data_IF_302666300140
#
_entry.id   IF_302666300140
#
_cell.length_a   1.000
_cell.length_b   1.000
_cell.length_c   1.000
_cell.angle_alpha   90.00
_cell.angle_beta   90.00
_cell.angle_gamma   90.00
#
_symmetry.space_group_name_H-M   'P 1'
#
loop_
_entity.id
_entity.type
_entity.pdbx_description
1 polymer ?
#
# COMPACT_ATOMS: atom_id res chain seq x y z
N UNK A 1 13.39 9.96 12.95
CA UNK A 1 12.83 8.63 13.07
C UNK A 1 13.60 8.04 11.97
N UNK A 2 14.74 7.13 12.12
CA UNK A 2 15.32 6.00 11.94
C UNK A 2 14.90 5.31 12.67
N UNK A 3 14.03 5.20 13.68
CA UNK A 3 13.77 3.74 14.35
C UNK A 3 13.24 2.51 13.68
N UNK A 4 12.38 2.72 12.83
CA UNK A 4 11.62 1.83 12.07
C UNK A 4 12.52 1.25 10.50
N UNK A 5 12.61 0.34 10.12
CA UNK A 5 13.15 -0.17 8.97
C UNK A 5 12.08 -1.45 8.47
N UNK A 6 11.75 -1.36 7.46
CA UNK A 6 10.43 -1.72 6.51
C UNK A 6 11.67 -3.34 6.27
N UNK A 7 10.98 -4.03 6.30
CA UNK A 7 11.83 -5.51 5.69
C UNK A 7 10.79 -6.86 4.83
N UNK A 8 9.96 -6.17 4.40
CA UNK A 8 8.94 -7.16 3.68
C UNK A 8 7.51 -6.18 3.44
N UNK A 9 7.16 -6.34 2.35
CA UNK A 9 5.49 -5.46 2.01
C UNK A 9 5.13 -6.91 1.22
N UNK A 10 4.34 -7.60 2.21
CA UNK A 10 3.04 -8.33 1.24
C UNK A 10 2.34 -7.54 0.24
N UNK A 11 1.59 -7.09 -0.41
CA UNK A 11 0.55 -6.55 -1.25
C UNK A 11 -0.12 -7.30 -1.87
N UNK A 12 -1.73 -6.98 -1.84
CA UNK A 12 -2.79 -7.90 -2.92
C UNK A 12 -3.20 -6.73 -3.33
N UNK A 13 -3.46 -6.40 -4.89
CA UNK A 13 -4.48 -5.41 -5.65
C UNK A 13 -5.78 -6.46 -6.14
N UNK A 14 -6.59 -6.07 -6.11
CA UNK A 14 -7.87 -6.58 -6.72
C UNK A 14 -8.50 -4.89 -7.69
N UNK A 15 -7.86 -4.63 -9.16
CA UNK A 15 -8.19 -3.86 -9.56
C UNK A 15 -9.21 -3.86 -10.17
N UNK A 16 -10.38 -3.21 -10.59
CA UNK A 16 -11.52 -2.52 -11.11
C UNK A 16 -11.47 -1.94 -12.47
N UNK A 17 -10.92 -2.19 -13.34
CA UNK A 17 -10.64 -1.22 -14.64
C UNK A 17 -12.45 -1.00 -15.67
N UNK A 18 -12.98 -1.38 -14.91
CA UNK A 18 -14.59 -0.38 -15.33
C UNK A 18 -14.73 0.89 -14.39
N UNK A 19 -14.75 0.55 -13.27
CA UNK A 19 -14.76 1.38 -12.40
C UNK A 19 -13.30 2.61 -12.03
N UNK A 20 -12.60 1.77 -12.32
CA UNK A 20 -11.02 2.44 -12.32
C UNK A 20 -10.79 2.88 -10.97
N UNK A 21 -10.97 2.11 -9.74
CA UNK A 21 -10.75 1.97 -8.57
C UNK A 21 -9.68 0.57 -8.22
N UNK A 22 -9.27 0.34 -7.17
CA UNK A 22 -8.59 -1.20 -6.74
C UNK A 22 -8.85 -1.36 -5.65
N UNK A 23 -9.33 -2.72 -5.03
CA UNK A 23 -9.30 -2.98 -3.35
C UNK A 23 -8.32 -3.27 -3.27
N UNK A 24 -7.83 -3.40 -1.88
CA UNK A 24 -5.95 -3.98 -1.53
C UNK A 24 -6.16 -4.17 -0.48
N UNK A 25 -5.00 -5.05 0.14
CA UNK A 25 -4.48 -4.63 1.47
C UNK A 25 -2.91 -4.95 1.50
N UNK A 26 -2.21 -4.22 2.66
CA UNK A 26 -0.91 -4.55 2.40
C UNK A 26 -0.60 -4.96 3.77
N UNK A 27 0.27 -5.77 3.87
CA UNK A 27 1.02 -6.59 5.32
C UNK A 27 2.43 -6.06 5.33
N UNK A 28 2.93 -5.33 5.95
CA UNK A 28 3.97 -4.99 6.62
C UNK A 28 5.04 -5.36 7.56
N UNK A 29 6.18 -6.01 6.96
CA UNK A 29 6.93 -6.21 8.52
C UNK A 29 8.03 -5.35 8.86
N UNK A 30 7.89 -4.85 9.81
CA UNK A 30 8.67 -3.91 10.26
C UNK A 30 9.86 -3.92 11.52
N UNK A 31 11.31 -3.79 11.61
CA UNK A 31 11.86 -3.93 12.54
C UNK A 31 12.30 -2.30 13.23
N UNK A 32 12.09 -2.58 14.31
CA UNK A 32 11.78 -1.56 15.42
C UNK A 32 12.68 -1.55 15.92
N UNK A 33 13.61 -0.47 16.14
CA UNK A 33 15.42 -0.90 16.81
C UNK A 33 15.39 0.07 18.31
N UNK A 34 14.07 0.62 18.00
CA UNK A 34 13.98 1.22 19.63
C UNK A 34 12.55 1.01 19.84
N UNK A 35 12.00 1.63 21.23
CA UNK A 35 10.86 1.27 21.73
C UNK A 35 9.85 2.21 20.75
N UNK A 36 8.63 1.95 19.71
CA UNK A 36 7.82 2.94 19.04
C UNK A 36 6.52 2.45 19.70
N UNK A 37 5.35 3.70 19.44
CA UNK A 37 4.06 3.45 19.86
C UNK A 37 3.16 3.98 18.71
N UNK A 38 4.03 4.15 17.63
CA UNK A 38 3.32 4.62 16.35
C UNK A 38 3.97 4.03 14.93
N UNK A 39 3.57 3.97 13.91
CA UNK A 39 3.73 4.01 12.66
C UNK A 39 3.32 4.65 11.59
N UNK A 40 3.94 5.34 11.54
CA UNK A 40 3.92 6.52 10.19
C UNK A 40 4.10 5.88 9.22
N UNK A 41 3.47 5.74 8.07
CA UNK A 41 3.78 5.60 6.83
C UNK A 41 3.09 6.92 5.59
N UNK A 42 3.91 6.45 4.35
CA UNK A 42 3.31 7.88 3.52
C UNK A 42 1.78 7.22 2.64
N UNK A 43 0.49 7.91 2.83
CA UNK A 43 0.04 7.53 1.42
C UNK A 43 -0.80 8.86 1.07
N UNK A 44 -1.21 8.52 -0.11
CA UNK A 44 -2.01 9.93 -1.13
C UNK A 44 -3.02 9.42 -1.58
N UNK A 45 -4.02 9.78 -1.84
CA UNK A 45 -5.31 9.24 -2.19
C UNK A 45 -5.68 7.64 -2.40
N UNK A 46 -5.50 7.64 -1.34
CA UNK A 46 -5.93 6.08 -0.61
C UNK A 46 -7.01 5.99 0.61
N UNK A 47 -8.10 5.48 0.74
CA UNK A 47 -9.08 4.84 1.66
C UNK A 47 -9.04 4.43 2.22
N UNK A 48 -8.56 4.23 3.62
CA UNK A 48 -8.16 3.52 4.62
C UNK A 48 -9.23 3.02 5.13
N UNK A 49 -9.21 1.66 5.70
CA UNK A 49 -10.80 0.46 6.24
C UNK A 49 -10.17 0.10 7.82
N UNK A 50 -9.31 0.02 7.75
CA UNK A 50 -9.08 -0.95 8.99
C UNK A 50 -7.40 -1.71 8.96
N UNK A 51 -6.63 -1.41 10.09
CA UNK A 51 -5.56 -1.34 10.74
C UNK A 51 -5.25 -2.43 11.74
N UNK A 52 -4.71 -3.43 11.44
CA UNK A 52 -4.38 -4.48 12.51
C UNK A 52 -2.49 -4.56 12.81
N UNK A 53 -2.60 -5.08 13.66
CA UNK A 53 -1.15 -5.19 14.47
C UNK A 53 -1.06 -6.77 14.98
N UNK A 54 -0.46 -7.50 14.71
CA UNK A 54 0.20 -8.79 15.05
C UNK A 54 0.50 -8.56 16.46
N UNK A 55 0.28 -9.65 17.13
CA UNK A 55 0.71 -9.67 18.80
C UNK A 55 0.21 -10.94 18.75
N UNK A 56 1.37 -11.32 20.10
CA UNK A 56 0.54 -13.05 20.61
C UNK A 56 0.03 -13.88 19.25
N UNK A 57 0.49 -13.84 18.02
CA UNK A 57 0.27 -14.86 16.96
C UNK A 57 -1.23 -14.23 16.87
N UNK A 58 -2.11 -13.02 17.37
CA UNK A 58 -3.35 -12.35 16.70
C UNK A 58 -3.52 -11.20 16.23
N UNK A 59 -4.22 -11.09 15.24
CA UNK A 59 -4.81 -9.76 14.86
C UNK A 59 -4.91 -8.85 15.38
N UNK A 60 -4.72 -7.86 16.13
CA UNK A 60 -5.41 -6.68 17.08
C UNK A 60 -5.47 -5.69 16.23
N UNK A 61 -7.28 -5.09 16.19
CA UNK A 61 -7.18 -4.01 15.55
C UNK A 61 -6.71 -2.96 16.28
N UNK A 62 -6.19 -1.43 15.37
CA UNK A 62 -5.46 -0.91 16.03
C UNK A 62 -6.36 0.45 15.29
N UNK A 63 -6.38 1.66 15.90
CA UNK A 63 -7.01 2.74 15.91
C UNK A 63 -5.86 3.27 14.89
N UNK A 64 -6.51 4.32 14.25
CA UNK A 64 -5.34 4.80 13.25
C UNK A 64 -5.80 6.38 12.90
N UNK A 65 -4.44 7.50 12.21
CA UNK A 65 -5.17 8.57 11.88
C UNK A 65 -4.77 8.58 10.88
N UNK A 66 -5.39 10.01 9.84
CA UNK A 66 -4.57 9.83 8.21
C UNK A 66 -4.53 11.80 8.38
N UNK A 67 -3.43 12.08 8.15
CA UNK A 67 -3.11 13.57 7.54
C UNK A 67 -3.27 13.52 6.30
N UNK A 68 -3.96 14.11 5.49
CA UNK A 68 -4.33 14.43 4.05
C UNK A 68 -3.43 15.61 3.33
N UNK A 69 -2.66 16.33 4.47
CA UNK A 69 -1.77 17.28 4.21
C UNK A 69 -0.26 16.81 4.42
N UNK A 70 -0.09 16.18 5.26
CA UNK A 70 1.09 15.31 5.53
C UNK A 70 1.26 14.20 4.48
N UNK A 71 0.19 13.70 3.93
CA UNK A 71 0.20 12.70 3.10
C UNK A 71 0.28 11.57 3.87
N UNK A 72 -0.05 11.20 5.23
CA UNK A 72 0.27 10.22 6.22
C UNK A 72 -0.76 9.35 6.56
N UNK A 73 -0.08 8.49 7.03
CA UNK A 73 -1.06 7.27 8.27
C UNK A 73 -0.24 7.33 9.14
N UNK A 74 -0.90 7.17 10.08
CA UNK A 74 -0.22 7.09 11.58
C UNK A 74 -1.37 5.64 12.08
N UNK A 75 -0.59 4.50 12.35
CA UNK A 75 -1.30 3.40 13.31
C UNK A 75 -1.10 3.38 14.34
N UNK A 76 -1.81 3.75 15.46
CA UNK A 76 -1.17 3.89 16.86
C UNK A 76 -1.22 2.05 17.50
N UNK A 77 -0.19 1.84 17.84
CA UNK A 77 0.10 0.60 18.37
C UNK A 77 -0.82 0.36 19.89
N UNK A 78 -0.98 -0.95 20.30
CA UNK A 78 -2.27 -1.58 21.36
C UNK A 78 -1.15 -0.82 22.77
N UNK A 79 0.37 -1.07 22.62
CA UNK A 79 1.52 -0.97 23.71
C UNK A 79 2.54 -0.49 23.00
N UNK A 80 3.97 0.34 23.21
CA UNK A 80 5.00 0.47 22.63
C UNK A 80 5.57 -1.36 22.56
N UNK A 81 6.15 -1.21 21.15
CA UNK A 81 6.50 -1.97 20.96
C UNK A 81 8.48 -2.20 20.11
N UNK A 82 9.22 -3.35 20.29
CA UNK A 82 10.59 -3.06 19.81
C UNK A 82 10.19 -4.22 18.95
N UNK A 83 11.52 -4.21 18.17
CA UNK A 83 11.96 -5.18 17.05
C UNK A 83 10.67 -5.68 15.73
N UNK A 84 10.58 -6.78 15.35
CA UNK A 84 9.78 -7.31 14.35
C UNK A 84 8.14 -6.72 15.03
N UNK A 85 7.66 -5.92 14.03
CA UNK A 85 5.95 -5.66 14.20
C UNK A 85 5.29 -5.87 13.00
N UNK A 86 4.60 -6.50 12.60
CA UNK A 86 3.99 -6.73 11.68
C UNK A 86 2.22 -5.79 11.50
N UNK A 87 2.70 -5.36 10.43
CA UNK A 87 0.79 -4.71 10.35
C UNK A 87 0.08 -5.32 9.02
N UNK A 88 -0.87 -4.95 9.64
CA UNK A 88 -1.79 -5.29 7.94
C UNK A 88 -2.61 -3.79 8.14
N UNK A 89 -3.32 -3.68 6.71
CA UNK A 89 -3.95 -2.15 6.61
C UNK A 89 -4.70 -2.91 5.11
N UNK A 90 -6.08 -2.56 5.48
CA UNK A 90 -6.90 -3.18 4.30
C UNK A 90 -7.68 -1.41 3.59
N UNK A 91 -7.30 -1.20 2.38
CA UNK A 91 -7.61 0.00 1.55
C UNK A 91 -8.16 -0.39 0.22
N UNK A 92 -8.61 1.24 0.18
CA UNK A 92 -9.25 1.29 -1.58
C UNK A 92 -8.39 2.36 -1.90
N UNK A 93 -7.79 2.29 -3.78
CA UNK A 93 -7.91 3.48 -3.97
C UNK A 93 -8.10 3.61 -5.50
N UNK A 94 -7.74 4.81 -6.28
CA UNK A 94 -8.24 4.55 -7.77
C UNK A 94 -7.28 4.36 -8.62
N UNK A 95 -7.73 3.77 -9.65
CA UNK A 95 -6.61 3.94 -10.41
C UNK A 95 -6.85 5.43 -11.84
N UNK A 96 -5.82 5.60 -10.92
CA UNK A 96 -5.80 7.49 -11.77
C UNK A 96 -5.23 7.59 -13.49
N UNK A 97 -5.65 8.67 -14.01
CA UNK A 97 -5.14 8.96 -15.18
C UNK A 97 -4.05 10.26 -15.10
N UNK A 98 -3.21 9.84 -14.10
CA UNK A 98 -2.11 10.84 -14.17
C UNK A 98 -0.91 10.58 -14.29
N UNK A 99 -0.73 9.50 -14.91
CA UNK A 99 0.44 8.74 -15.31
C UNK A 99 1.80 8.56 -13.87
N UNK A 100 0.97 8.44 -12.71
CA UNK A 100 2.04 7.72 -10.99
C UNK A 100 0.74 7.25 -10.77
N UNK A 101 1.77 6.59 -9.56
CA UNK A 101 1.61 5.80 -8.85
C UNK A 101 0.57 4.71 -9.66
N UNK A 102 -0.64 3.98 -9.79
CA UNK A 102 -1.27 3.20 -9.81
C UNK A 102 -2.35 3.62 -11.00
N UNK A 103 -2.12 3.50 -11.99
CA UNK A 103 -2.79 4.44 -13.26
C UNK A 103 -2.85 3.23 -14.62
N UNK A 104 -4.33 4.33 -15.32
CA UNK A 104 -4.85 3.44 -16.67
C UNK A 104 -4.17 4.28 -17.52
N UNK A 105 -3.72 3.34 -18.73
CA UNK A 105 -3.24 4.25 -19.89
C UNK A 105 -4.57 3.13 -20.80
N UNK A 106 -5.10 4.43 -21.54
CA UNK A 106 -5.93 4.12 -22.90
C UNK A 106 -5.31 3.77 -24.54
N UNK A 107 -6.03 2.96 -25.21
CA UNK A 107 -5.47 2.07 -26.58
C UNK A 107 -6.46 1.95 -26.76
N UNK A 108 -6.60 2.17 -28.27
CA UNK A 108 -7.58 1.48 -29.35
C UNK A 108 -7.15 0.22 -29.81
N UNK A 109 -8.07 -0.59 -30.13
CA UNK A 109 -8.02 -2.24 -30.57
C UNK A 109 -9.39 -2.41 -31.15
N UNK A 110 -9.35 -2.56 -32.60
CA UNK A 110 -10.46 -2.72 -33.47
C UNK A 110 -11.54 -2.09 -33.10
N UNK A 111 -11.60 -0.67 -33.51
CA UNK A 111 -11.85 0.44 -33.08
C UNK A 111 -12.99 0.92 -31.72
N UNK A 112 -12.93 0.15 -30.38
CA UNK A 112 -12.88 0.07 -29.20
C UNK A 112 -11.64 0.53 -28.10
N UNK A 113 -12.23 1.90 -27.28
CA UNK A 113 -11.22 2.05 -26.34
C UNK A 113 -11.19 0.61 -25.30
N UNK A 114 -9.79 0.38 -25.61
CA UNK A 114 -9.20 -0.22 -23.78
C UNK A 114 -8.49 -0.05 -23.21
N UNK A 115 -8.32 0.13 -22.12
CA UNK A 115 -7.63 0.23 -20.64
C UNK A 115 -6.42 -0.51 -20.28
N UNK A 116 -5.09 -0.71 -19.93
CA UNK A 116 -4.48 -1.52 -18.95
C UNK A 116 -4.23 -0.29 -17.65
N UNK A 117 -3.57 -1.18 -16.37
CA UNK A 117 -3.18 -0.70 -15.39
C UNK A 117 -2.02 -0.73 -15.17
N UNK A 118 -1.03 0.36 -14.80
CA UNK A 118 0.30 0.11 -14.90
C UNK A 118 0.75 0.79 -13.94
N UNK A 119 1.80 0.56 -13.11
CA UNK A 119 2.78 1.47 -12.05
C UNK A 119 3.81 2.14 -11.75
N UNK A 120 3.74 3.61 -11.94
CA UNK A 120 5.08 4.53 -12.18
C UNK A 120 4.54 4.90 -10.49
N UNK A 121 5.94 4.33 -9.66
CA UNK A 121 6.56 5.08 -8.48
C UNK A 121 7.35 6.02 -8.40
N UNK A 122 8.36 6.06 -9.06
CA UNK A 122 9.20 7.43 -9.34
C UNK A 122 8.85 9.11 -9.28
N UNK A 123 8.99 9.68 -8.02
CA UNK A 123 10.33 9.80 -7.20
C UNK A 123 9.42 8.88 -6.10
N UNK A 124 8.27 9.72 -5.77
CA UNK A 124 7.12 9.12 -4.31
C UNK A 124 5.69 8.97 -4.43
N UNK A 125 5.76 8.41 -5.68
CA UNK A 125 4.28 7.74 -5.91
C UNK A 125 3.90 6.42 -5.67
N UNK A 126 4.60 5.44 -4.65
CA UNK A 126 4.19 4.61 -4.24
C UNK A 126 3.27 4.87 -3.52
N UNK A 127 3.15 5.46 -2.67
CA UNK A 127 2.13 5.96 -1.52
C UNK A 127 0.97 6.00 -2.38
N UNK A 128 0.67 5.88 -3.23
CA UNK A 128 -0.72 6.36 -4.13
C UNK A 128 -1.17 4.89 -4.36
N UNK A 129 -0.45 4.00 -4.50
CA UNK A 129 -0.29 2.44 -4.91
C UNK A 129 -0.82 1.41 -3.45
N UNK A 130 0.03 1.95 -2.56
CA UNK A 130 0.26 1.27 -1.04
C UNK A 130 0.54 2.08 0.13
N UNK A 131 0.40 1.64 1.12
CA UNK A 131 0.93 2.21 2.25
C UNK A 131 2.34 2.16 2.48
N UNK A 132 3.40 3.43 2.50
CA UNK A 132 4.85 2.49 2.64
C UNK A 132 5.73 4.02 3.44
N UNK A 133 6.67 2.92 3.58
CA UNK A 133 7.83 4.45 4.11
C UNK A 133 8.36 4.60 2.70
N UNK A 134 8.41 5.59 1.82
CA UNK A 134 8.11 6.28 0.66
C UNK A 134 9.88 7.56 0.57
N UNK A 135 10.61 6.14 0.92
CA UNK A 135 11.91 7.39 0.84
C UNK A 135 13.03 6.23 0.28
N UNK A 136 13.91 6.50 -0.27
CA UNK A 136 14.75 5.75 -1.52
C UNK A 136 15.79 4.91 -0.66
N UNK A 137 15.82 5.56 0.80
CA UNK A 137 16.78 4.49 1.93
C UNK A 137 16.10 3.49 2.62
N UNK A 138 14.38 3.60 2.52
CA UNK A 138 13.55 3.01 3.01
C UNK A 138 14.00 1.22 2.13
N UNK A 139 14.77 0.91 1.66
CA UNK A 139 14.20 -0.46 0.94
C UNK A 139 13.84 -1.74 1.74
N UNK A 140 13.43 -2.69 0.54
CA UNK A 140 12.84 -3.63 1.60
C UNK A 140 12.30 -4.53 0.05
N UNK A 141 11.77 -6.05 0.66
CA UNK A 141 11.59 -7.07 -0.29
C UNK A 141 9.99 -6.95 -0.64
N UNK A 142 9.55 -7.68 -1.60
CA UNK A 142 7.91 -7.06 -1.76
C UNK A 142 7.55 -8.65 -2.46
N UNK A 143 6.11 -8.68 -1.60
CA UNK A 143 5.49 -10.13 -2.42
C UNK A 143 4.55 -9.45 -3.19
N UNK A 144 3.83 -9.34 -4.32
CA UNK A 144 2.82 -8.97 -5.16
C UNK A 144 2.18 -10.37 -5.82
N UNK A 145 0.56 -9.80 -4.99
CA UNK A 145 -0.25 -10.74 -5.68
C UNK A 145 -1.39 -9.39 -6.26
N UNK A 146 -1.69 -10.06 -7.28
CA UNK A 146 -2.83 -9.42 -8.30
C UNK A 146 -4.03 -10.29 -8.31
N UNK A 147 -5.27 -9.90 -7.96
CA UNK A 147 -6.47 -10.77 -8.86
C UNK A 147 -7.40 -9.56 -9.54
N UNK A 148 -7.19 -10.61 -10.96
CA UNK A 148 -7.65 -10.10 -11.91
C UNK A 148 -8.70 -10.99 -12.96
N UNK A 149 -9.57 -10.23 -13.65
CA UNK A 149 -10.57 -11.14 -14.20
C UNK A 149 -9.98 -12.57 -15.33
N UNK A 150 -10.30 -13.53 -15.49
CA UNK A 150 -9.63 -14.58 -16.06
C UNK A 150 -8.91 -14.15 -17.61
N UNK A 151 -9.94 -13.02 -17.79
CA UNK A 151 -9.29 -12.79 -19.79
C UNK A 151 -8.13 -11.62 -19.59
N UNK A 152 -7.75 -11.70 -18.43
CA UNK A 152 -6.90 -10.31 -18.14
C UNK A 152 -5.35 -11.23 -17.81
N UNK A 153 -3.98 -10.70 -17.70
CA UNK A 153 -2.52 -10.68 -17.56
C UNK A 153 -2.10 -9.69 -16.75
N UNK A 154 -2.26 -10.36 -15.66
CA UNK A 154 -1.28 -9.48 -14.58
C UNK A 154 0.43 -9.94 -14.82
N UNK A 155 1.13 -8.75 -15.11
CA UNK A 155 2.75 -8.99 -15.13
C UNK A 155 3.24 -7.87 -13.57
N UNK A 156 4.31 -8.98 -13.02
CA UNK A 156 5.01 -7.95 -11.68
C UNK A 156 6.66 -8.58 -12.44
N UNK A 157 7.35 -7.61 -11.99
CA UNK A 157 8.76 -7.73 -11.95
C UNK A 157 9.56 -7.54 -10.64
#
# INVERSE_FOLDING_TARGET
MNDLIPINYKIRLDPDLVNFTFGAFAQILLDAQNSVKEIPLNILELAIWNCNVLKDNQWVESPFLVNTQKEELRILLPEPMTGNITVRIDYQGNINDKMAGFYRSGYMRRNKQKYIAVTQFQESDARRAFPCMDHPAKKATFDIETDVEERLVAISI
#
